data_IF_607543350419
#
_entry.id   IF_607543350419
#
_cell.length_a   1.000
_cell.length_b   1.000
_cell.length_c   1.000
_cell.angle_alpha   90.00
_cell.angle_beta   90.00
_cell.angle_gamma   90.00
#
_symmetry.space_group_name_H-M   'P 1'
#
loop_
_entity.id
_entity.type
_entity.pdbx_description
1 polymer ?
#
# COMPACT_ATOMS: atom_id res chain seq x y z
N UNK A 1 -7.36 29.74 -58.62
CA UNK A 1 -7.39 29.34 -57.23
C UNK A 1 -7.84 31.03 -56.18
N UNK A 2 -9.75 31.01 -56.05
CA UNK A 2 -9.50 32.00 -55.63
C UNK A 2 -8.92 32.20 -54.12
N UNK A 3 -8.78 33.62 -53.51
CA UNK A 3 -7.67 33.45 -52.11
C UNK A 3 -8.84 33.04 -50.95
N UNK A 4 -9.89 33.40 -51.13
CA UNK A 4 -10.86 32.84 -50.15
C UNK A 4 -10.69 30.90 -49.93
N UNK A 5 -10.81 30.10 -51.04
CA UNK A 5 -10.95 28.94 -51.10
C UNK A 5 -9.16 28.47 -50.23
N UNK A 6 -8.16 29.30 -50.92
CA UNK A 6 -6.92 29.26 -50.12
C UNK A 6 -6.81 28.91 -48.45
N UNK A 7 -7.74 30.25 -48.30
CA UNK A 7 -7.67 30.21 -46.77
C UNK A 7 -8.45 29.57 -45.79
N UNK A 8 -9.83 28.82 -46.19
CA UNK A 8 -10.50 28.19 -46.50
C UNK A 8 -9.67 26.74 -45.96
N UNK A 9 -8.98 26.14 -47.14
CA UNK A 9 -7.95 24.95 -46.97
C UNK A 9 -7.01 25.06 -45.94
N UNK A 10 -6.84 26.05 -46.08
CA UNK A 10 -4.99 26.35 -44.63
C UNK A 10 -5.67 26.36 -43.56
N UNK A 11 -6.87 26.50 -43.11
CA UNK A 11 -7.71 26.54 -41.91
C UNK A 11 -7.79 25.26 -41.40
N UNK A 12 -8.63 24.31 -42.51
CA UNK A 12 -8.91 23.23 -42.50
C UNK A 12 -7.37 22.34 -42.03
N UNK A 13 -6.47 22.71 -43.16
CA UNK A 13 -5.58 21.64 -42.59
C UNK A 13 -4.39 21.94 -40.84
N UNK A 14 -4.69 23.27 -41.06
CA UNK A 14 -4.28 23.41 -39.63
C UNK A 14 -5.02 23.03 -38.05
N UNK A 15 -6.57 22.98 -38.48
CA UNK A 15 -7.30 22.10 -37.34
C UNK A 15 -7.42 20.75 -37.87
N UNK A 16 -6.81 20.13 -38.56
CA UNK A 16 -7.12 18.70 -38.46
C UNK A 16 -5.59 18.22 -38.27
N UNK A 17 -4.31 18.86 -38.05
CA UNK A 17 -2.90 18.70 -37.71
C UNK A 17 -2.89 19.12 -36.04
N UNK A 18 -3.92 20.33 -35.71
CA UNK A 18 -4.09 20.53 -34.53
C UNK A 18 -4.91 19.08 -33.50
N UNK A 19 -5.73 18.49 -33.98
CA UNK A 19 -6.83 17.76 -33.92
C UNK A 19 -6.13 16.11 -33.75
N UNK A 20 -4.85 16.41 -34.54
CA UNK A 20 -4.33 14.75 -34.58
C UNK A 20 -3.26 14.95 -33.37
N UNK A 21 -2.78 15.85 -33.17
CA UNK A 21 -2.07 16.28 -31.75
C UNK A 21 -2.35 16.17 -30.78
N UNK A 22 -3.27 16.49 -30.55
CA UNK A 22 -3.99 16.31 -28.95
C UNK A 22 -4.54 15.01 -29.40
N UNK A 23 -4.95 14.47 -29.93
CA UNK A 23 -5.35 12.20 -29.67
C UNK A 23 -4.53 11.91 -29.91
N UNK A 24 -3.17 11.93 -30.89
CA UNK A 24 -2.21 11.31 -30.65
C UNK A 24 -1.36 11.30 -29.77
N UNK A 25 -1.08 12.23 -28.72
CA UNK A 25 -0.24 12.09 -27.75
C UNK A 25 -0.83 11.30 -26.24
N UNK A 26 -2.39 11.10 -26.49
CA UNK A 26 -2.83 10.35 -25.64
C UNK A 26 -2.37 8.75 -25.66
N UNK A 27 -0.95 8.85 -24.79
CA UNK A 27 -0.28 7.85 -24.40
C UNK A 27 -1.84 7.16 -23.24
N UNK A 28 -2.64 6.49 -24.04
CA UNK A 28 -2.95 5.34 -22.51
C UNK A 28 -1.86 4.67 -22.26
N UNK A 29 -1.73 5.37 -21.07
CA UNK A 29 -1.54 4.71 -19.89
C UNK A 29 -2.39 3.63 -19.91
N UNK A 30 -2.06 1.91 -20.00
CA UNK A 30 -2.89 1.33 -20.21
C UNK A 30 -2.43 0.72 -18.53
N UNK A 31 -3.67 1.42 -17.58
CA UNK A 31 -4.01 1.06 -16.46
C UNK A 31 -3.89 -0.56 -16.38
N UNK A 32 -2.51 -1.42 -15.83
CA UNK A 32 -3.08 -2.57 -15.55
C UNK A 32 -4.46 -2.76 -15.21
N UNK A 33 -4.88 -3.87 -15.77
CA UNK A 33 -6.52 -4.42 -15.70
C UNK A 33 -7.07 -4.44 -13.73
N UNK A 34 -7.80 -4.63 -13.26
CA UNK A 34 -7.70 -4.53 -11.62
C UNK A 34 -7.43 -5.63 -11.72
N UNK A 35 -7.88 -7.18 -12.08
CA UNK A 35 -7.60 -8.33 -12.09
C UNK A 35 -6.29 -8.64 -12.24
N UNK A 36 -5.73 -8.01 -13.17
CA UNK A 36 -3.79 -8.51 -12.74
C UNK A 36 -3.22 -8.02 -12.03
N UNK A 37 -3.79 -6.88 -11.50
CA UNK A 37 -3.11 -5.86 -10.27
C UNK A 37 -3.82 -6.62 -8.85
N UNK A 38 -5.12 -7.05 -8.62
CA UNK A 38 -5.52 -7.70 -7.65
C UNK A 38 -4.66 -9.26 -7.73
N UNK A 39 -4.41 -9.92 -9.07
CA UNK A 39 -3.99 -11.27 -8.86
C UNK A 39 -2.63 -11.13 -8.73
N UNK A 40 -1.68 -10.16 -9.31
CA UNK A 40 -0.44 -10.07 -8.77
C UNK A 40 -0.42 -9.81 -7.05
N UNK A 41 -0.88 -8.98 -6.70
CA UNK A 41 -0.78 -8.38 -5.27
C UNK A 41 -1.36 -9.85 -3.78
N UNK A 42 -2.43 -10.38 -4.66
CA UNK A 42 -2.52 -11.98 -3.76
C UNK A 42 -1.34 -12.88 -4.01
N UNK A 43 -0.80 -12.82 -5.05
CA UNK A 43 0.83 -13.97 -4.75
C UNK A 43 2.01 -13.15 -4.14
N UNK A 44 1.84 -12.08 -3.94
CA UNK A 44 2.97 -11.27 -3.44
C UNK A 44 2.40 -11.37 -1.90
N UNK A 45 1.00 -11.21 -1.14
CA UNK A 45 0.52 -11.79 0.06
C UNK A 45 0.68 -12.84 0.22
N UNK A 46 0.56 -14.07 -0.41
CA UNK A 46 0.65 -15.46 -0.16
C UNK A 46 2.15 -15.51 0.22
N UNK A 47 2.74 -14.78 -0.39
CA UNK A 47 4.60 -15.25 -0.47
C UNK A 47 5.34 -14.70 0.54
N UNK A 48 4.70 -13.47 0.99
CA UNK A 48 4.84 -12.70 2.69
C UNK A 48 4.64 -13.92 3.46
N UNK A 49 3.15 -14.44 3.14
CA UNK A 49 2.44 -15.03 4.71
C UNK A 49 3.09 -16.74 4.61
N UNK A 50 3.66 -16.72 3.33
CA UNK A 50 4.63 -18.25 3.19
C UNK A 50 6.43 -18.45 4.14
N UNK A 51 6.68 -16.82 3.61
CA UNK A 51 7.83 -17.20 3.89
C UNK A 51 8.12 -16.06 5.37
N UNK A 52 6.92 -15.03 6.00
CA UNK A 52 6.97 -14.42 6.97
C UNK A 52 5.70 -15.28 8.15
N UNK A 53 6.43 -16.49 8.81
CA UNK A 53 5.56 -16.92 9.84
C UNK A 53 5.35 -16.52 10.98
N UNK A 54 6.32 -16.05 11.52
CA UNK A 54 6.22 -14.95 12.89
C UNK A 54 6.72 -14.21 13.14
N UNK A 55 6.06 -12.99 12.73
CA UNK A 55 5.56 -11.63 12.13
C UNK A 55 5.78 -10.86 13.86
N UNK A 56 7.09 -10.47 14.13
CA UNK A 56 7.65 -10.00 15.25
C UNK A 56 7.86 -7.99 14.97
N UNK A 57 8.29 -7.64 16.62
CA UNK A 57 8.20 -5.84 16.57
C UNK A 57 9.72 -5.84 16.10
N UNK A 58 9.92 -4.57 15.75
CA UNK A 58 10.73 -4.19 15.22
C UNK A 58 11.57 -4.76 13.76
N UNK A 59 10.75 -5.34 13.25
CA UNK A 59 11.18 -6.05 11.90
C UNK A 59 10.66 -5.16 11.10
N UNK A 60 11.05 -5.56 9.65
CA UNK A 60 9.81 -5.78 8.12
C UNK A 60 9.22 -6.81 8.05
N UNK A 61 9.36 -7.63 8.57
CA UNK A 61 8.03 -8.40 8.68
C UNK A 61 7.16 -8.73 9.51
N UNK A 62 7.51 -7.85 10.95
CA UNK A 62 6.12 -7.19 11.97
C UNK A 62 5.19 -6.17 11.61
N UNK A 63 5.19 -5.26 11.83
CA UNK A 63 4.40 -4.13 11.89
C UNK A 63 3.95 -3.29 10.26
N UNK A 64 5.31 -3.53 9.41
CA UNK A 64 4.55 -3.13 7.61
C UNK A 64 4.14 -4.52 6.98
N UNK A 65 4.60 -5.59 7.69
CA UNK A 65 3.60 -6.90 6.91
C UNK A 65 1.97 -6.56 7.29
N UNK A 66 1.88 -6.66 8.36
CA UNK A 66 0.54 -6.04 9.43
C UNK A 66 0.01 -5.01 8.76
N UNK A 67 0.43 -4.14 8.94
CA UNK A 67 -0.16 -2.97 8.14
C UNK A 67 -0.49 -2.81 6.63
N UNK A 68 0.72 -3.51 5.74
CA UNK A 68 0.73 -4.17 4.07
C UNK A 68 0.04 -5.32 3.78
N UNK A 69 -0.25 -5.89 4.27
CA UNK A 69 -1.46 -7.01 4.28
C UNK A 69 -3.03 -6.37 4.78
N UNK A 70 -3.02 -5.76 5.69
CA UNK A 70 -4.36 -5.38 6.13
C UNK A 70 -5.00 -4.45 5.29
N UNK A 71 -3.89 -2.99 5.16
CA UNK A 71 -4.37 -2.49 4.38
C UNK A 71 -5.03 -2.27 3.18
N UNK A 72 -4.03 -3.69 2.28
CA UNK A 72 -4.78 -4.21 1.12
C UNK A 72 -5.71 -4.43 0.57
N UNK A 73 -6.35 -4.82 2.01
CA UNK A 73 -7.79 -5.80 1.95
C UNK A 73 -6.96 -7.61 1.92
N UNK A 74 -6.23 -8.08 1.64
CA UNK A 74 -5.51 -9.07 1.84
C UNK A 74 -6.36 -9.82 3.17
N UNK A 75 -6.62 -11.20 2.81
CA UNK A 75 -7.07 -12.21 4.13
C UNK A 75 -6.38 -12.86 5.01
N UNK A 76 -5.90 -12.31 5.99
CA UNK A 76 -5.12 -12.25 6.98
C UNK A 76 -5.83 -13.42 8.27
N UNK A 77 -5.65 -15.02 8.29
CA UNK A 77 -6.10 -15.19 9.29
C UNK A 77 -6.12 -14.67 10.33
N UNK A 78 -6.63 -14.97 11.46
CA UNK A 78 -6.54 -14.67 12.99
C UNK A 78 -5.64 -15.13 13.72
N UNK A 79 -5.17 -16.44 13.19
CA UNK A 79 -4.37 -17.27 14.17
C UNK A 79 -2.80 -15.99 13.75
N UNK A 80 -2.44 -15.82 12.75
CA UNK A 80 -1.61 -15.09 12.39
C UNK A 80 -1.62 -13.42 13.08
N UNK A 81 -2.93 -13.33 13.08
CA UNK A 81 -2.97 -11.73 13.97
C UNK A 81 -2.79 -12.22 15.58
N UNK A 82 -3.05 -12.95 15.88
CA UNK A 82 -2.80 -13.59 17.82
C UNK A 82 -0.87 -13.38 17.60
N UNK A 83 -0.94 -14.40 16.50
CA UNK A 83 0.80 -14.46 16.56
C UNK A 83 1.90 -13.08 16.95
N UNK A 84 0.87 -12.56 15.98
CA UNK A 84 1.74 -10.65 15.67
C UNK A 84 1.63 -10.09 17.27
N UNK A 85 0.20 -9.99 17.75
CA UNK A 85 -0.35 -9.28 18.84
C UNK A 85 0.95 -10.18 20.22
N UNK A 86 0.20 -11.59 20.12
CA UNK A 86 1.31 -12.23 21.33
C UNK A 86 2.97 -11.75 21.67
N UNK A 87 3.32 -11.67 20.43
CA UNK A 87 4.86 -11.26 20.17
C UNK A 87 5.10 -9.85 20.48
N UNK A 88 3.85 -8.89 20.46
CA UNK A 88 4.00 -7.32 20.83
C UNK A 88 4.03 -7.46 22.77
N UNK A 89 3.08 -8.46 22.75
CA UNK A 89 2.57 -8.32 24.13
C UNK A 89 4.05 -8.73 24.76
N UNK A 90 5.03 -9.57 24.24
CA UNK A 90 6.08 -10.21 24.85
C UNK A 90 7.04 -9.44 24.93
N UNK A 91 7.15 -8.48 23.93
CA UNK A 91 8.00 -7.63 23.82
C UNK A 91 7.86 -6.66 24.91
N UNK A 92 7.10 -6.01 25.23
CA UNK A 92 6.11 -4.68 25.86
C UNK A 92 6.56 -5.31 27.35
N UNK A 93 6.58 -6.90 27.70
CA UNK A 93 6.40 -7.51 28.74
C UNK A 93 7.82 -7.41 29.18
N UNK A 94 8.76 -7.86 28.52
CA UNK A 94 10.39 -8.08 28.44
C UNK A 94 10.44 -6.35 28.60
N UNK A 95 10.58 -5.74 28.49
CA UNK A 95 11.24 -3.93 28.08
C UNK A 95 10.45 -3.11 29.16
N UNK A 96 9.19 -3.88 30.14
CA UNK A 96 8.25 -3.27 30.71
C UNK A 96 7.82 -1.79 30.46
N UNK A 97 7.40 -2.17 29.02
CA UNK A 97 6.74 -0.94 28.25
C UNK A 97 7.36 0.02 27.53
N UNK A 98 8.87 0.03 27.46
CA UNK A 98 9.58 0.70 27.33
C UNK A 98 10.43 0.34 25.96
N UNK A 99 9.78 0.14 24.36
CA UNK A 99 10.58 -0.50 23.13
C UNK A 99 11.01 0.59 22.86
N UNK A 100 11.58 1.83 23.23
CA UNK A 100 12.93 2.28 22.91
C UNK A 100 13.07 3.52 23.67
N UNK A 101 14.52 3.86 24.46
CA UNK A 101 14.13 4.90 25.53
C UNK A 101 14.73 6.70 24.49
N UNK A 102 14.96 6.33 23.10
CA UNK A 102 15.00 7.79 22.63
C UNK A 102 14.43 7.74 20.95
N UNK A 103 13.54 6.30 20.53
CA UNK A 103 13.50 6.52 19.46
C UNK A 103 12.07 6.02 19.49
N UNK A 104 11.21 7.35 19.62
CA UNK A 104 9.73 7.03 19.40
C UNK A 104 8.99 6.61 17.91
N UNK A 105 9.77 6.35 16.96
CA UNK A 105 9.16 5.71 16.00
C UNK A 105 8.64 3.99 16.51
N UNK A 106 9.52 3.71 17.55
CA UNK A 106 9.24 2.39 17.33
C UNK A 106 8.22 2.44 18.01
N UNK A 107 7.77 2.68 18.80
CA UNK A 107 5.80 3.21 19.36
C UNK A 107 4.93 3.30 18.25
N UNK A 108 4.95 4.08 17.36
CA UNK A 108 4.31 4.74 16.02
C UNK A 108 4.22 3.50 15.51
N UNK A 109 5.30 2.81 14.84
CA UNK A 109 5.40 1.69 14.24
C UNK A 109 4.04 0.55 15.27
N UNK A 110 4.47 0.31 16.26
CA UNK A 110 4.08 -0.85 17.10
C UNK A 110 2.39 -0.45 17.14
N UNK A 111 1.79 0.79 17.43
CA UNK A 111 0.69 1.34 17.16
C UNK A 111 -0.27 1.30 15.89
N UNK A 112 1.01 1.12 14.86
CA UNK A 112 -0.01 1.14 13.50
C UNK A 112 -0.11 -0.37 12.99
N UNK A 113 0.80 -1.13 13.45
CA UNK A 113 1.24 -2.76 13.10
C UNK A 113 -0.34 -3.45 14.33
N UNK A 114 -0.15 -2.78 15.80
CA UNK A 114 -1.56 -3.16 16.68
C UNK A 114 -3.06 -2.97 15.93
N UNK A 115 -2.97 -1.81 15.60
CA UNK A 115 -4.17 -1.36 15.04
C UNK A 115 -4.71 -2.21 13.76
N UNK A 116 -3.61 -2.20 12.66
CA UNK A 116 -3.83 -2.76 11.21
C UNK A 116 -4.17 -4.59 11.77
N UNK A 117 -3.46 -5.27 13.00
CA UNK A 117 -3.93 -6.44 13.44
C UNK A 117 -5.80 -6.32 14.08
N UNK A 118 -5.73 -5.24 14.40
CA UNK A 118 -7.65 -4.79 14.67
C UNK A 118 -7.60 -5.27 16.42
N UNK A 119 -6.76 -4.29 16.86
CA UNK A 119 -6.29 -4.70 18.35
C UNK A 119 -6.62 -3.30 18.49
N UNK A 120 -6.48 -2.90 19.94
CA UNK A 120 -6.41 -1.61 20.61
C UNK A 120 -5.04 -0.92 21.17
N UNK A 121 -4.58 -0.08 20.30
CA UNK A 121 -3.09 0.01 20.74
C UNK A 121 -3.30 0.97 21.44
N UNK A 122 -4.01 1.59 22.26
CA UNK A 122 -3.98 2.22 23.77
C UNK A 122 -4.29 1.13 25.29
N UNK A 123 -4.10 0.21 24.62
CA UNK A 123 -4.28 -1.28 25.66
C UNK A 123 -3.49 -2.43 25.80
N UNK A 124 -2.49 -2.29 25.40
CA UNK A 124 -1.91 -3.73 25.28
C UNK A 124 -1.47 -4.55 26.24
N UNK A 125 -1.41 -5.49 26.63
CA UNK A 125 -0.36 -6.13 27.52
C UNK A 125 -0.83 -5.21 29.23
N UNK A 126 -1.74 -4.32 29.27
CA UNK A 126 -1.53 -3.55 30.23
C UNK A 126 -0.98 -2.09 30.00
N UNK A 127 -0.21 -1.88 29.59
CA UNK A 127 0.26 -0.69 29.04
C UNK A 127 -0.15 -0.01 27.92
N UNK A 128 0.16 1.51 27.72
CA UNK A 128 -0.87 2.96 27.11
C UNK A 128 0.18 3.39 26.13
#
# INVERSE_FOLDING_TARGET
MNKTKRTCLSLLLSFAVGFTMIFGSASFAQAASYDKTKAIFEKCGDYIYTTVKEPTVGTLGGEWVMYGLSHAGYDISDSYRDTYLANVEKELKEKDGILHAKAFTQYSRVIIGVTSAGADATNIAGYN
#
